data_IF_606583647946
#
_entry.id   IF_606583647946
#
_cell.length_a   1.000
_cell.length_b   1.000
_cell.length_c   1.000
_cell.angle_alpha   90.00
_cell.angle_beta   90.00
_cell.angle_gamma   90.00
#
_symmetry.space_group_name_H-M   'P 1'
#
loop_
_entity.id
_entity.type
_entity.pdbx_description
1 polymer ?
#
# COMPACT_ATOMS: atom_id res chain seq x y z
N UNK A 1 3.86 7.21 -11.57
CA UNK A 1 4.32 6.11 -11.45
C UNK A 1 3.85 5.81 -10.83
N UNK A 2 3.82 3.79 -10.93
CA UNK A 2 2.59 3.05 -10.08
C UNK A 2 3.50 2.01 -9.33
N UNK A 3 3.86 2.32 -7.95
CA UNK A 3 4.56 1.33 -7.16
C UNK A 3 3.37 0.05 -6.68
N UNK A 4 3.90 -1.09 -7.77
CA UNK A 4 2.86 -2.29 -7.39
C UNK A 4 3.91 -3.26 -7.70
N UNK A 5 3.09 -4.70 -7.15
CA UNK A 5 4.22 -6.32 -7.19
C UNK A 5 3.99 -6.69 -8.39
N UNK A 6 4.68 -7.35 -8.36
CA UNK A 6 4.19 -7.87 -10.33
C UNK A 6 3.37 -9.03 -10.00
N UNK A 7 2.73 -9.14 -8.67
CA UNK A 7 1.64 -10.48 -8.97
C UNK A 7 0.26 -9.89 -8.51
N UNK A 8 0.65 -8.06 -8.86
CA UNK A 8 -1.18 -7.70 -8.91
C UNK A 8 -1.50 -7.66 -10.07
N UNK A 9 -2.92 -7.18 -10.03
CA UNK A 9 -3.59 -7.26 -11.12
C UNK A 9 -3.98 -6.22 -11.26
N UNK A 10 -3.73 -4.35 -11.77
CA UNK A 10 -5.32 -3.98 -12.00
C UNK A 10 -6.54 -4.06 -11.91
N UNK A 11 -7.34 -3.08 -11.46
CA UNK A 11 -9.13 -3.17 -12.48
C UNK A 11 -8.57 -2.64 -13.66
N UNK A 12 -9.90 -3.27 -14.49
CA UNK A 12 -10.29 -2.69 -15.56
C UNK A 12 -10.32 -1.26 -15.83
N UNK A 13 -9.66 -0.79 -17.13
CA UNK A 13 -9.67 0.45 -17.93
C UNK A 13 -8.86 1.62 -16.84
N UNK A 14 -7.62 0.68 -15.71
CA UNK A 14 -6.89 1.57 -14.90
C UNK A 14 -6.40 2.61 -15.18
N UNK A 15 -5.40 2.82 -16.38
CA UNK A 15 -5.04 3.60 -17.10
C UNK A 15 -6.11 4.75 -17.68
N UNK A 16 -6.71 4.50 -17.94
CA UNK A 16 -8.22 5.30 -18.36
C UNK A 16 -8.82 6.09 -17.69
N UNK A 17 -9.24 5.89 -16.60
CA UNK A 17 -9.70 6.10 -15.34
C UNK A 17 -8.79 7.03 -14.31
N UNK A 18 -7.71 6.77 -14.31
CA UNK A 18 -6.53 7.29 -13.37
C UNK A 18 -6.17 8.84 -14.32
N UNK A 19 -6.20 8.70 -15.80
CA UNK A 19 -5.92 9.95 -16.60
C UNK A 19 -7.59 10.80 -16.62
N UNK A 20 -8.51 9.79 -16.41
CA UNK A 20 -9.75 11.25 -16.11
C UNK A 20 -9.37 11.70 -14.27
N UNK A 21 -9.40 11.04 -13.54
CA UNK A 21 -8.71 11.54 -12.26
C UNK A 21 -8.17 13.03 -12.33
N UNK A 22 -6.85 12.50 -13.08
CA UNK A 22 -6.21 14.11 -13.21
C UNK A 22 -6.57 14.40 -13.71
N UNK A 23 -7.45 14.82 -14.39
CA UNK A 23 -8.26 16.18 -15.55
C UNK A 23 -9.21 16.57 -14.34
N UNK A 24 -9.54 16.01 -13.47
CA UNK A 24 -10.74 16.57 -12.34
C UNK A 24 -10.09 17.01 -10.99
N UNK A 25 -9.22 16.79 -10.78
CA UNK A 25 -8.59 17.19 -9.21
C UNK A 25 -7.27 17.83 -9.62
N UNK A 26 -7.10 18.80 -8.53
CA UNK A 26 -6.19 19.64 -8.64
C UNK A 26 -5.28 18.65 -7.44
N UNK A 27 -3.54 18.48 -7.86
CA UNK A 27 -3.06 17.62 -7.12
C UNK A 27 -1.77 18.27 -7.47
N UNK A 28 -0.94 17.67 -6.26
CA UNK A 28 0.84 18.90 -6.12
C UNK A 28 1.65 17.43 -6.94
N UNK A 29 2.57 17.80 -6.53
CA UNK A 29 3.84 17.33 -6.91
C UNK A 29 4.26 16.00 -5.33
N UNK A 30 3.46 16.32 -4.45
CA UNK A 30 3.78 15.90 -3.43
C UNK A 30 2.61 14.70 -3.27
N UNK A 31 1.72 14.53 -3.69
CA UNK A 31 0.70 13.65 -4.13
C UNK A 31 0.72 12.01 -4.00
N UNK A 32 0.22 11.24 -3.25
CA UNK A 32 0.14 9.90 -3.49
C UNK A 32 -1.06 9.49 -2.95
N UNK A 33 -1.01 8.88 -4.40
CA UNK A 33 -2.57 8.21 -4.74
C UNK A 33 -2.90 7.14 -4.06
N UNK A 34 -3.15 6.50 -3.08
CA UNK A 34 -3.56 5.27 -2.71
C UNK A 34 -4.52 4.44 -3.65
N UNK A 35 -3.85 3.05 -4.02
CA UNK A 35 -5.42 2.03 -4.78
C UNK A 35 -4.90 1.06 -3.84
N UNK A 36 -6.37 0.83 -3.19
CA UNK A 36 -6.79 -0.26 -2.92
C UNK A 36 -6.45 -1.64 -3.29
N UNK A 37 -5.85 -2.28 -2.22
CA UNK A 37 -5.65 -3.66 -2.18
C UNK A 37 -6.61 -5.11 -1.80
N UNK A 38 -6.54 -6.20 -2.72
CA UNK A 38 -7.83 -6.95 -2.14
C UNK A 38 -6.93 -8.37 -2.62
N UNK A 39 -6.65 -9.62 -2.16
CA UNK A 39 -6.30 -10.38 -2.43
C UNK A 39 -7.19 -11.82 -3.37
N UNK A 40 -7.62 -12.65 -3.85
CA UNK A 40 -8.49 -14.01 -4.01
C UNK A 40 -7.93 -15.11 -2.76
N UNK A 41 -9.03 -15.77 -1.95
CA UNK A 41 -8.59 -16.82 -0.78
C UNK A 41 -7.73 -17.47 -2.03
N UNK A 42 -8.40 -18.45 -3.00
CA UNK A 42 -7.97 -19.12 -3.64
C UNK A 42 -7.64 -19.01 -5.13
N UNK A 43 -6.36 -19.84 -5.65
CA UNK A 43 -6.10 -19.54 -7.28
C UNK A 43 -7.66 -19.44 -7.96
N UNK A 44 -7.87 -18.18 -8.31
CA UNK A 44 -8.86 -18.16 -9.68
C UNK A 44 -8.70 -19.16 -10.99
N UNK A 45 -9.60 -19.76 -11.06
CA UNK A 45 -10.01 -20.47 -12.55
C UNK A 45 -10.03 -19.91 -13.46
N UNK A 46 -9.30 -20.37 -14.78
CA UNK A 46 -9.55 -19.56 -16.30
C UNK A 46 -10.90 -19.05 -16.08
N UNK A 47 -12.10 -19.58 -15.75
CA UNK A 47 -13.79 -19.54 -15.93
C UNK A 47 -13.84 -18.52 -15.25
N UNK A 48 -13.61 -18.08 -13.92
CA UNK A 48 -13.72 -17.18 -12.71
C UNK A 48 -12.87 -15.62 -13.41
N UNK A 49 -14.26 -15.00 -14.24
CA UNK A 49 -13.89 -13.70 -14.65
C UNK A 49 -13.31 -12.81 -13.23
N UNK A 50 -12.22 -11.98 -13.62
CA UNK A 50 -11.88 -11.02 -12.78
C UNK A 50 -12.91 -9.98 -12.55
N UNK A 51 -13.38 -9.28 -11.38
CA UNK A 51 -14.29 -8.55 -11.60
C UNK A 51 -14.20 -6.97 -12.05
N UNK A 52 -15.13 -6.51 -13.21
CA UNK A 52 -15.15 -5.74 -14.12
C UNK A 52 -15.82 -4.38 -13.69
N UNK A 53 -15.94 -4.39 -12.69
CA UNK A 53 -16.77 -3.51 -11.83
C UNK A 53 -16.68 -3.42 -10.46
N UNK A 54 -16.96 -2.31 -9.89
CA UNK A 54 -16.27 -2.24 -8.39
C UNK A 54 -17.51 -2.65 -7.52
N UNK A 55 -18.78 -2.90 -7.71
CA UNK A 55 -20.07 -3.75 -7.74
C UNK A 55 -19.45 -5.52 -7.69
N UNK A 56 -19.27 -5.68 -9.08
CA UNK A 56 -18.65 -6.95 -8.96
C UNK A 56 -17.76 -7.29 -7.83
N UNK A 57 -17.14 -6.41 -7.97
CA UNK A 57 -15.36 -7.20 -6.68
C UNK A 57 -16.32 -7.35 -5.11
N UNK A 58 -17.48 -5.84 -4.87
CA UNK A 58 -17.95 -6.21 -3.54
C UNK A 58 -19.01 -7.52 -3.20
N UNK A 59 -19.60 -7.65 -4.59
CA UNK A 59 -20.18 -8.92 -4.96
C UNK A 59 -19.47 -9.98 -4.23
N UNK A 60 -18.32 -10.21 -4.72
CA UNK A 60 -17.27 -11.10 -4.35
C UNK A 60 -17.07 -11.14 -2.63
N UNK A 61 -16.88 -10.10 -2.38
CA UNK A 61 -16.01 -9.81 -1.08
C UNK A 61 -17.28 -10.12 0.29
N UNK A 62 -18.71 -9.36 -0.29
CA UNK A 62 -19.63 -9.57 0.70
C UNK A 62 -20.58 -10.83 0.28
N UNK A 63 -20.51 -11.83 -0.31
CA UNK A 63 -21.31 -13.33 -0.27
C UNK A 63 -20.86 -13.74 1.05
N UNK A 64 -21.57 -14.98 1.29
CA UNK A 64 -21.47 -16.28 2.27
C UNK A 64 -20.31 -16.37 2.62
N UNK A 65 -20.11 -17.30 1.16
CA UNK A 65 -18.52 -17.60 1.19
C UNK A 65 -17.18 -16.67 0.09
N UNK A 66 -16.54 -15.89 1.16
CA UNK A 66 -16.06 -14.78 0.16
C UNK A 66 -14.93 -15.28 -0.79
N UNK A 67 -14.85 -14.93 -1.87
CA UNK A 67 -13.88 -15.32 -3.00
C UNK A 67 -12.42 -14.57 -2.88
N UNK A 68 -12.96 -13.02 -2.54
CA UNK A 68 -11.89 -12.17 -2.34
C UNK A 68 -12.00 -10.90 -0.82
N UNK A 69 -10.47 -11.33 -0.19
CA UNK A 69 -10.95 -10.15 0.85
C UNK A 69 -9.96 -8.77 0.41
N UNK A 70 -10.00 -7.88 2.00
CA UNK A 70 -9.44 -6.76 2.04
C UNK A 70 -7.19 -7.20 1.84
N UNK A 71 -6.53 -6.78 1.27
CA UNK A 71 -4.81 -7.94 1.16
C UNK A 71 -4.37 -8.06 2.51
N UNK A 72 -3.84 -8.82 3.49
CA UNK A 72 -3.43 -9.60 4.17
C UNK A 72 -4.25 -9.36 5.17
N UNK A 73 -5.46 -8.87 5.34
CA UNK A 73 -6.47 -9.15 6.44
C UNK A 73 -6.07 -9.54 7.85
N UNK A 74 -5.74 -11.31 7.75
CA UNK A 74 -5.41 -12.18 8.27
C UNK A 74 -4.09 -12.11 9.10
N UNK A 75 -3.17 -11.60 8.14
CA UNK A 75 -1.69 -11.75 8.02
C UNK A 75 -0.96 -10.35 9.34
N UNK A 76 -1.38 -9.17 8.30
CA UNK A 76 -0.32 -7.73 8.68
C UNK A 76 -2.12 -6.87 8.64
N UNK A 77 -3.57 -7.13 9.36
CA UNK A 77 -4.35 -6.20 9.69
C UNK A 77 -3.98 -4.82 9.57
N UNK A 78 -2.63 -4.44 10.25
CA UNK A 78 -2.45 -2.95 10.23
C UNK A 78 -1.65 -2.79 9.07
N UNK A 79 -1.32 -3.35 8.05
CA UNK A 79 -0.71 -2.33 7.00
C UNK A 79 -1.88 -1.96 5.63
N UNK A 80 -2.96 -1.77 6.03
CA UNK A 80 -3.69 -0.97 4.85
C UNK A 80 -5.06 -0.53 5.83
N UNK A 81 -4.42 -0.28 7.38
CA UNK A 81 -5.76 -0.65 7.91
C UNK A 81 -6.29 1.34 7.71
N UNK A 82 -5.33 1.91 7.55
CA UNK A 82 -6.24 3.77 7.51
C UNK A 82 -6.40 3.64 5.49
N UNK A 83 -6.49 2.25 5.55
CA UNK A 83 -7.23 2.85 3.76
C UNK A 83 -8.85 2.91 3.99
N UNK A 84 -8.95 2.18 4.72
CA UNK A 84 -10.46 2.56 5.50
C UNK A 84 -11.92 1.82 4.85
N UNK A 85 -11.33 0.48 4.64
CA UNK A 85 -12.45 -0.35 3.52
C UNK A 85 -13.38 -0.12 3.35
N UNK A 86 -14.12 0.23 4.73
CA UNK A 86 -15.57 0.31 4.95
C UNK A 86 -16.25 1.51 4.45
N UNK A 87 -15.17 2.46 4.35
CA UNK A 87 -15.50 4.26 3.19
C UNK A 87 -15.04 3.73 2.09
N UNK A 88 -13.89 2.90 1.85
CA UNK A 88 -13.71 2.79 0.25
C UNK A 88 -15.00 2.25 -0.56
N UNK A 89 -15.58 1.36 0.19
CA UNK A 89 -16.90 0.48 -0.23
C UNK A 89 -18.27 1.17 -0.80
N UNK A 90 -17.98 2.21 0.31
CA UNK A 90 -18.94 3.57 -0.14
C UNK A 90 -18.74 4.83 -0.97
N UNK A 91 -17.34 4.58 -1.02
CA UNK A 91 -16.95 6.25 -1.45
C UNK A 91 -17.09 6.28 -3.19
N UNK A 92 -17.60 7.24 -3.50
CA UNK A 92 -18.08 7.52 -4.88
C UNK A 92 -16.91 8.64 -5.10
N UNK A 93 -16.40 9.77 -4.22
CA UNK A 93 -15.39 10.68 -4.23
C UNK A 93 -13.89 10.09 -3.64
N UNK A 94 -12.92 10.80 -4.06
CA UNK A 94 -11.54 10.89 -3.60
C UNK A 94 -11.39 11.28 -2.24
N UNK A 95 -10.68 10.45 -1.35
CA UNK A 95 -10.72 10.72 0.26
C UNK A 95 -9.24 10.85 0.62
N UNK A 96 -8.93 12.47 1.55
CA UNK A 96 -7.44 11.96 1.98
C UNK A 96 -7.45 11.62 3.47
N UNK A 97 -6.02 10.91 3.55
CA UNK A 97 -6.15 10.21 4.94
C UNK A 97 -5.13 11.53 5.81
N UNK A 98 -5.95 11.65 6.63
CA UNK A 98 -5.37 12.22 7.84
C UNK A 98 -4.78 12.10 8.72
N UNK A 99 -4.21 10.93 8.88
CA UNK A 99 -3.66 10.44 9.78
C UNK A 99 -2.21 9.37 9.72
N UNK A 100 -1.23 9.59 10.35
CA UNK A 100 0.02 8.25 10.28
C UNK A 100 -0.56 7.21 10.68
N UNK A 101 -0.38 6.39 10.07
CA UNK A 101 0.00 4.65 11.20
C UNK A 101 1.35 3.70 11.09
N UNK A 102 1.43 3.48 11.81
CA UNK A 102 3.07 2.61 11.77
C UNK A 102 2.44 1.15 10.75
N UNK A 103 3.76 1.21 10.11
CA UNK A 103 3.55 -0.06 9.29
C UNK A 103 2.62 0.06 8.09
N UNK A 104 1.98 1.05 7.89
CA UNK A 104 1.00 1.40 6.35
C UNK A 104 1.71 1.25 5.60
N UNK A 105 1.80 0.15 4.75
CA UNK A 105 1.93 -0.12 3.52
C UNK A 105 0.83 -0.54 2.19
N UNK A 106 0.43 1.10 1.41
CA UNK A 106 -0.29 0.97 0.77
C UNK A 106 0.01 0.44 -0.68
N UNK A 107 -0.34 0.47 -1.49
CA UNK A 107 0.15 0.48 -3.14
C UNK A 107 -0.57 1.73 -3.64
N UNK A 108 0.95 2.36 -4.21
CA UNK A 108 0.51 3.91 -4.49
C UNK A 108 0.95 4.57 -6.01
N UNK A 109 0.12 5.20 -6.32
CA UNK A 109 0.98 5.73 -7.72
C UNK A 109 1.25 7.53 -7.44
N UNK A 110 2.91 7.70 -7.33
CA UNK A 110 3.39 9.20 -7.75
C UNK A 110 3.69 9.76 -8.89
N UNK A 111 3.62 10.82 -8.60
CA UNK A 111 4.28 11.74 -9.66
C UNK A 111 5.90 11.73 -9.54
N UNK A 112 6.65 10.91 -10.64
CA UNK A 112 7.98 11.04 -10.83
C UNK A 112 8.67 12.19 -11.04
N UNK A 113 9.25 12.56 -9.75
CA UNK A 113 10.08 13.87 -9.54
C UNK A 113 10.92 13.35 -8.27
N UNK A 114 12.04 14.71 -8.07
CA UNK A 114 13.04 14.65 -7.15
C UNK A 114 13.06 14.45 -5.92
N UNK A 115 11.60 14.76 -5.69
CA UNK A 115 10.68 14.87 -4.34
C UNK A 115 10.62 13.84 -3.58
N UNK A 116 10.48 12.66 -4.44
CA UNK A 116 10.32 11.05 -3.91
C UNK A 116 11.59 10.64 -3.42
N UNK A 117 11.49 10.54 -2.43
CA UNK A 117 12.79 9.85 -1.29
C UNK A 117 13.27 8.18 -1.79
N UNK A 118 14.50 7.84 -2.15
CA UNK A 118 14.72 6.42 -2.45
C UNK A 118 14.42 5.64 -1.34
N UNK A 119 14.26 4.25 -1.57
CA UNK A 119 14.20 3.17 -1.02
C UNK A 119 15.67 2.92 -0.05
N UNK A 120 15.35 2.77 1.46
CA UNK A 120 16.94 3.15 2.62
C UNK A 120 16.99 1.72 2.56
N UNK A 121 18.24 1.68 1.78
CA UNK A 121 19.25 0.18 1.23
C UNK A 121 19.49 -0.77 2.67
N UNK A 122 19.18 0.26 3.77
CA UNK A 122 19.34 -1.04 5.32
C UNK A 122 18.30 -2.01 5.15
N UNK A 123 17.41 -1.95 3.86
CA UNK A 123 16.12 -2.76 3.82
C UNK A 123 16.11 -3.58 2.71
N UNK A 124 17.11 -4.65 2.33
CA UNK A 124 16.83 -5.21 1.55
C UNK A 124 16.82 -6.53 1.72
N UNK A 125 16.30 -7.48 0.63
CA UNK A 125 15.58 -8.22 0.60
C UNK A 125 13.62 -8.46 0.96
N UNK A 126 13.59 -8.98 1.73
CA UNK A 126 12.17 -9.64 2.79
C UNK A 126 12.33 -8.12 3.75
N UNK A 127 11.12 -7.35 3.98
CA UNK A 127 10.41 -6.92 5.08
C UNK A 127 10.86 -5.59 5.07
N UNK A 128 10.01 -4.56 5.38
CA UNK A 128 10.13 -3.07 5.82
C UNK A 128 10.35 -1.96 4.59
N UNK A 129 10.82 -2.23 3.66
CA UNK A 129 11.37 -2.11 2.36
C UNK A 129 10.11 -0.76 2.13
N UNK A 130 8.93 -1.60 1.76
CA UNK A 130 7.89 -0.58 1.37
C UNK A 130 7.22 0.55 2.50
N UNK A 131 7.45 -0.22 4.18
CA UNK A 131 6.92 0.32 5.14
C UNK A 131 7.80 1.77 5.03
N UNK A 132 9.18 1.44 5.33
CA UNK A 132 9.92 2.21 5.48
C UNK A 132 9.91 3.75 4.28
N UNK A 133 9.28 2.89 3.25
CA UNK A 133 9.44 4.04 1.98
C UNK A 133 8.31 5.01 2.18
N UNK A 134 6.84 4.40 2.50
CA UNK A 134 5.96 5.36 2.62
C UNK A 134 5.63 6.08 4.28
N UNK A 135 6.49 5.38 5.03
CA UNK A 135 6.73 6.14 6.27
C UNK A 135 7.36 7.34 5.98
N UNK A 136 8.61 7.27 5.56
CA UNK A 136 9.48 8.90 4.48
C UNK A 136 8.57 9.59 3.86
N UNK A 137 7.92 8.98 2.82
CA UNK A 137 6.76 10.12 2.23
C UNK A 137 5.86 10.61 3.33
N UNK A 138 5.24 10.01 4.19
CA UNK A 138 4.45 10.94 5.42
C UNK A 138 5.39 12.05 5.86
N UNK A 139 6.82 11.64 5.93
CA UNK A 139 7.44 12.52 6.89
C UNK A 139 7.92 13.79 6.20
N UNK A 140 8.25 13.81 4.96
CA UNK A 140 8.44 14.16 4.01
C UNK A 140 7.12 15.56 3.37
N UNK A 141 5.88 15.46 3.76
CA UNK A 141 4.37 15.74 4.09
C UNK A 141 4.03 15.54 2.66
N UNK A 142 3.93 13.85 1.98
CA UNK A 142 2.86 13.77 1.12
C UNK A 142 1.68 13.69 1.49
N UNK A 143 0.78 14.30 0.65
CA UNK A 143 -0.55 14.17 0.85
C UNK A 143 -0.82 12.71 0.54
N UNK A 144 -1.80 11.74 1.10
CA UNK A 144 -2.12 10.71 0.69
C UNK A 144 -3.74 10.63 0.27
N UNK A 145 -4.44 10.15 -0.66
CA UNK A 145 -5.48 10.39 -1.51
C UNK A 145 -5.76 9.00 -2.24
N UNK A 146 -6.87 8.32 -1.12
CA UNK A 146 -7.08 7.06 -2.11
C UNK A 146 -8.40 7.18 -2.82
N UNK A 147 -8.12 6.66 -3.98
CA UNK A 147 -9.01 6.58 -5.21
C UNK A 147 -10.33 5.85 -4.94
N UNK A 148 -11.79 5.79 -5.62
CA UNK A 148 -12.74 5.26 -4.50
C UNK A 148 -13.22 3.88 -6.09
N UNK A 149 -12.44 4.48 -7.17
CA UNK A 149 -13.34 3.41 -8.33
C UNK A 149 -11.87 2.87 -9.28
N UNK A 150 -10.97 2.55 -8.80
CA UNK A 150 -9.72 1.71 -8.66
C UNK A 150 -9.23 0.89 -7.53
N UNK A 151 -9.01 -0.64 -7.98
CA UNK A 151 -8.17 -1.41 -7.05
C UNK A 151 -7.26 -2.00 -7.81
N UNK A 152 -6.44 -3.01 -6.51
CA UNK A 152 -5.46 -4.00 -7.58
C UNK A 152 -5.98 -5.27 -6.63
N UNK A 153 -6.14 -6.21 -7.09
CA UNK A 153 -5.96 -7.72 -6.93
C UNK A 153 -4.53 -8.76 -6.90
N UNK A 154 -4.41 -9.03 -5.49
CA UNK A 154 -2.83 -9.99 -5.54
C UNK A 154 -3.40 -11.51 -5.97
N UNK A 155 -2.77 -12.25 -6.63
CA UNK A 155 -2.81 -13.57 -7.34
C UNK A 155 -2.51 -14.48 -6.44
N UNK A 156 -2.76 -15.41 -5.54
CA UNK A 156 -2.40 -16.27 -4.91
C UNK A 156 -1.26 -16.99 -5.83
N UNK A 157 -0.05 -17.11 -4.56
CA UNK A 157 0.92 -17.91 -5.15
C UNK A 157 1.85 -18.55 -4.25
N UNK A 158 2.89 -19.58 -4.38
CA UNK A 158 3.23 -20.26 -3.26
C UNK A 158 4.45 -18.83 -2.84
N UNK A 159 4.62 -19.02 -1.48
CA UNK A 159 5.62 -18.77 -0.94
C UNK A 159 6.97 -18.67 -1.72
N UNK A 160 7.62 -18.13 -1.23
CA UNK A 160 9.06 -18.10 -1.98
C UNK A 160 10.29 -18.61 -1.03
N UNK A 161 11.25 -18.91 -1.36
CA UNK A 161 12.67 -19.37 -0.64
C UNK A 161 12.95 -18.35 0.34
N UNK A 162 13.33 -17.65 -0.07
CA UNK A 162 13.59 -16.14 0.01
C UNK A 162 12.46 -15.68 1.37
N UNK A 163 11.64 -15.78 1.26
CA UNK A 163 10.20 -15.23 1.96
C UNK A 163 10.63 -16.09 3.69
N UNK A 164 10.68 -17.68 3.05
CA UNK A 164 10.76 -18.57 3.89
C UNK A 164 12.09 -18.30 4.88
N UNK A 165 12.94 -18.25 4.46
CA UNK A 165 14.20 -17.75 5.28
C UNK A 165 14.20 -16.49 6.04
N UNK A 166 13.83 -15.37 5.43
CA UNK A 166 13.63 -14.39 6.39
C UNK A 166 12.47 -14.76 7.54
N UNK A 167 11.14 -15.42 7.27
CA UNK A 167 10.46 -15.69 8.29
C UNK A 167 10.71 -16.88 9.45
N UNK A 168 11.92 -17.62 8.77
CA UNK A 168 13.22 -18.39 9.74
C UNK A 168 14.09 -18.17 10.61
N UNK A 169 14.73 -17.12 10.06
CA UNK A 169 15.57 -16.47 10.49
C UNK A 169 15.33 -14.90 11.49
N UNK A 170 15.56 -15.77 12.60
CA UNK A 170 15.00 -14.91 13.85
C UNK A 170 15.99 -13.55 14.16
N UNK A 171 17.25 -13.63 14.05
CA UNK A 171 18.40 -12.75 13.81
C UNK A 171 18.23 -11.57 13.00
N UNK A 172 17.92 -11.89 11.53
CA UNK A 172 17.57 -11.37 10.29
C UNK A 172 16.35 -10.47 10.95
N UNK A 173 15.60 -10.65 11.31
CA UNK A 173 13.91 -9.83 11.83
C UNK A 173 14.72 -9.03 13.03
N UNK A 174 15.39 -9.47 13.57
CA UNK A 174 15.71 -8.70 14.69
C UNK A 174 16.64 -7.62 14.72
N UNK A 175 17.46 -7.73 13.54
CA UNK A 175 18.58 -6.47 12.74
C UNK A 175 17.05 -5.72 11.96
N UNK A 176 16.42 -6.05 10.97
CA UNK A 176 15.65 -5.45 10.63
C UNK A 176 14.25 -4.52 11.36
N UNK A 177 14.19 -5.17 12.70
CA UNK A 177 13.05 -4.40 13.57
C UNK A 177 14.15 -3.37 14.34
N UNK A 178 15.53 -3.40 14.61
CA UNK A 178 16.47 -2.59 14.85
C UNK A 178 16.40 -1.38 14.17
N UNK A 179 17.00 -1.81 12.59
CA UNK A 179 17.14 -0.59 11.37
C UNK A 179 16.22 0.01 11.24
N UNK A 180 14.71 -0.37 11.61
CA UNK A 180 13.74 0.49 11.44
C UNK A 180 13.73 1.52 12.69
N UNK A 181 14.34 1.34 13.60
CA UNK A 181 14.26 2.71 15.03
C UNK A 181 14.81 3.26 14.27
N UNK A 182 16.32 3.23 14.12
CA UNK A 182 17.34 3.48 13.23
C UNK A 182 16.70 4.74 12.16
N UNK A 183 16.38 4.18 11.14
CA UNK A 183 15.48 4.99 10.47
C UNK A 183 14.56 5.70 10.87
N UNK A 184 13.93 5.40 11.81
CA UNK A 184 12.85 6.72 12.50
C UNK A 184 13.18 7.30 12.88
N UNK A 185 14.48 7.40 13.30
CA UNK A 185 14.71 8.86 14.08
C UNK A 185 15.89 9.46 13.12
N UNK A 186 16.54 8.60 12.07
CA UNK A 186 17.11 9.55 10.88
C UNK A 186 15.83 10.58 10.19
N UNK A 187 14.74 9.92 9.74
CA UNK A 187 14.15 10.76 9.22
C UNK A 187 13.06 11.62 9.95
N UNK A 188 13.06 11.75 11.38
CA UNK A 188 12.96 12.42 12.47
C UNK A 188 13.47 13.60 12.64
N UNK A 189 14.83 13.46 12.45
CA UNK A 189 15.78 14.58 12.31
C UNK A 189 15.78 15.22 11.20
N UNK A 190 15.92 14.34 10.18
CA UNK A 190 15.63 15.14 8.35
C UNK A 190 14.75 15.99 8.37
N UNK A 191 13.61 15.73 8.80
CA UNK A 191 12.28 16.16 8.87
C UNK A 191 11.81 16.83 9.74
N UNK A 192 12.96 17.00 10.61
CA UNK A 192 12.37 18.03 11.63
C UNK A 192 10.97 17.66 12.47
N UNK A 193 10.91 16.28 12.62
CA UNK A 193 9.36 16.06 13.23
C UNK A 193 9.37 15.64 15.24
N UNK A 194 8.55 16.13 15.58
CA UNK A 194 8.68 16.14 17.34
C UNK A 194 9.71 17.03 17.47
N UNK A 195 9.44 17.24 19.05
CA UNK A 195 10.25 18.21 19.78
C UNK A 195 11.99 17.43 20.36
N UNK A 196 12.73 17.69 18.99
CA UNK A 196 14.24 17.41 20.26
C UNK A 196 14.22 18.23 21.16
N UNK A 197 13.85 18.42 22.29
CA UNK A 197 14.03 19.51 23.11
C UNK A 197 16.27 19.19 23.66
N UNK A 198 16.92 19.94 22.95
CA UNK A 198 18.15 19.84 23.33
C UNK A 198 18.30 19.83 24.73
N UNK A 199 18.69 18.86 25.42
CA UNK A 199 19.15 18.65 26.73
C UNK A 199 20.65 18.65 26.32
#
# INVERSE_FOLDING_TARGET
MFLLDADFQPSPYFQQKFSATLKHSDFDQKTAFVIPAFEYIELPQRSDNAPQTKEELLQLLHREEPFILPFRISESSESHRITDYWKWYRADKSYSLNTFCDKYEPYVILLKTSLIPYYDERFSGYGMNKVTHITELFAANFTFIVLPDMWVLHLPHKISTYAVEFLQNAHQRLQNRMERFEFIADIMNTYKIGHCNNI
#
